data_IF_474343966567
#
_entry.id   IF_474343966567
#
_cell.length_a   1.000
_cell.length_b   1.000
_cell.length_c   1.000
_cell.angle_alpha   90.00
_cell.angle_beta   90.00
_cell.angle_gamma   90.00
#
_symmetry.space_group_name_H-M   'P 1'
#
loop_
_entity.id
_entity.type
_entity.pdbx_description
1 polymer ?
#
# COMPACT_ATOMS: atom_id res chain seq x y z
N UNK A 1 2.56 7.79 3.99
CA UNK A 1 1.47 6.87 3.98
C UNK A 1 0.05 7.20 3.02
N UNK A 2 -0.45 8.42 3.32
CA UNK A 2 -1.08 9.18 2.47
C UNK A 2 -1.66 8.87 0.80
N UNK A 3 -0.04 9.03 -0.04
CA UNK A 3 0.42 8.98 -1.04
C UNK A 3 -0.10 7.41 -1.38
N UNK A 4 0.44 6.37 -0.46
CA UNK A 4 0.49 4.65 -0.75
C UNK A 4 -0.97 4.51 -0.73
N UNK A 5 -2.19 4.90 -0.33
CA UNK A 5 -3.80 4.89 -0.39
C UNK A 5 -4.10 5.24 -1.34
N UNK A 6 -3.73 6.81 -1.94
CA UNK A 6 -4.24 7.18 -3.06
C UNK A 6 -3.86 6.34 -4.32
N UNK A 7 -2.68 5.15 -4.31
CA UNK A 7 -2.07 4.44 -5.07
C UNK A 7 -2.94 2.99 -4.98
N UNK A 8 -3.28 2.88 -3.85
CA UNK A 8 -3.75 1.34 -3.44
C UNK A 8 -5.42 1.44 -4.43
N UNK A 9 -5.57 2.61 -4.20
CA UNK A 9 -7.18 3.19 -4.07
C UNK A 9 -7.67 3.23 -5.79
N UNK A 10 -6.77 4.36 -6.38
CA UNK A 10 -7.07 4.89 -7.11
C UNK A 10 -6.04 4.16 -8.84
N UNK A 11 -4.99 2.98 -8.49
CA UNK A 11 -4.90 2.92 -9.90
C UNK A 11 -4.37 1.10 -9.42
N UNK A 12 -3.85 0.81 -10.49
CA UNK A 12 -3.65 -1.11 -10.49
C UNK A 12 -2.16 -1.19 -10.32
N UNK A 13 -1.45 -0.31 -9.46
CA UNK A 13 -0.05 -1.02 -9.26
C UNK A 13 0.21 -1.89 -8.41
N UNK A 14 1.17 -2.70 -8.60
CA UNK A 14 1.63 -4.29 -7.92
C UNK A 14 2.12 -3.18 -6.71
N UNK A 15 2.43 -4.03 -5.74
CA UNK A 15 2.62 -3.61 -4.36
C UNK A 15 4.52 -3.03 -4.46
N UNK A 16 5.33 -3.86 -5.48
CA UNK A 16 6.11 -3.55 -5.20
C UNK A 16 6.43 -1.69 -5.70
N UNK A 17 5.93 -2.20 -6.89
CA UNK A 17 5.53 -0.44 -7.26
C UNK A 17 5.48 0.60 -6.55
N UNK A 18 4.26 0.17 -5.60
CA UNK A 18 3.73 1.83 -5.03
C UNK A 18 4.88 1.62 -4.01
N UNK A 19 5.64 0.65 -3.62
CA UNK A 19 6.92 0.61 -2.50
C UNK A 19 7.74 1.92 -2.93
N UNK A 20 7.98 1.16 -4.02
CA UNK A 20 9.06 1.97 -4.86
C UNK A 20 8.56 3.78 -5.14
N UNK A 21 7.09 3.66 -5.45
CA UNK A 21 6.88 5.58 -5.40
C UNK A 21 6.49 6.15 -4.24
N UNK A 22 6.51 5.60 -3.40
CA UNK A 22 6.52 6.09 -2.09
C UNK A 22 7.69 6.42 -1.31
N UNK A 23 8.79 6.40 -1.55
CA UNK A 23 10.46 6.12 -1.15
C UNK A 23 10.84 4.74 -0.40
N UNK A 24 9.84 3.60 0.09
CA UNK A 24 10.33 2.81 0.30
C UNK A 24 10.67 1.60 -0.47
N UNK A 25 12.02 1.34 -0.75
CA UNK A 25 12.00 0.24 -2.04
C UNK A 25 11.70 -1.46 -1.31
N UNK A 26 12.31 -1.62 -0.02
CA UNK A 26 11.59 -2.52 0.71
C UNK A 26 10.02 -2.84 0.64
N UNK A 27 9.79 -3.97 -0.08
CA UNK A 27 8.00 -4.20 -0.15
C UNK A 27 7.60 -4.68 1.45
N UNK A 28 8.64 -5.57 1.94
CA UNK A 28 8.38 -6.32 3.38
C UNK A 28 8.36 -5.32 4.47
N UNK A 29 9.25 -4.21 4.68
CA UNK A 29 9.51 -2.96 5.06
C UNK A 29 7.88 -2.59 5.14
N UNK A 30 7.76 -1.95 3.70
CA UNK A 30 6.64 -1.12 3.02
C UNK A 30 5.30 -2.13 3.60
N UNK A 31 5.25 -3.24 4.22
CA UNK A 31 4.14 -4.20 4.24
C UNK A 31 3.97 -3.93 5.62
N UNK A 32 4.66 -4.07 6.21
CA UNK A 32 4.84 -3.90 7.98
C UNK A 32 4.53 -2.74 8.24
N UNK A 33 4.68 -1.75 7.39
CA UNK A 33 5.08 -0.05 8.29
C UNK A 33 3.46 -0.04 7.95
N UNK A 34 3.03 0.06 6.24
CA UNK A 34 1.78 0.24 6.03
C UNK A 34 0.62 -0.08 7.26
N UNK A 35 0.77 -1.72 7.22
CA UNK A 35 -0.10 -2.73 8.30
C UNK A 35 0.00 -1.83 9.27
N UNK A 36 0.88 -1.46 10.04
CA UNK A 36 1.09 -0.92 11.62
C UNK A 36 0.10 0.41 11.57
N UNK A 37 0.62 1.38 10.58
CA UNK A 37 -0.41 2.66 10.41
C UNK A 37 -1.56 2.25 10.05
N UNK A 38 -2.39 1.44 9.51
CA UNK A 38 -3.44 1.59 8.70
C UNK A 38 -4.32 0.47 9.33
N UNK A 39 -3.55 -0.76 10.36
CA UNK A 39 -4.37 -1.81 11.14
C UNK A 39 -4.86 -3.01 10.16
N UNK A 40 -4.36 -2.97 8.87
CA UNK A 40 -4.55 -3.86 8.32
C UNK A 40 -3.21 -4.16 6.76
N UNK A 41 -3.30 -4.62 6.31
CA UNK A 41 -2.25 -5.13 5.08
C UNK A 41 -2.95 -4.40 3.67
N UNK A 42 -1.70 -3.84 3.03
CA UNK A 42 -2.02 -2.91 1.81
C UNK A 42 -2.48 -3.95 0.36
N UNK A 43 -2.41 -5.57 0.65
CA UNK A 43 -3.74 -6.33 -0.10
C UNK A 43 -5.01 -6.67 0.43
N UNK A 44 -5.26 -6.26 1.77
CA UNK A 44 -6.29 -6.47 2.55
C UNK A 44 -7.26 -4.95 2.34
N UNK A 45 -6.62 -3.81 2.40
CA UNK A 45 -6.74 -2.20 1.95
C UNK A 45 -7.42 -2.29 0.51
N UNK A 46 -6.46 -2.73 -0.42
CA UNK A 46 -7.31 -2.37 -1.82
C UNK A 46 -8.38 -3.40 -1.81
N UNK A 47 -8.72 -4.82 -1.51
CA UNK A 47 -9.93 -5.36 -1.32
C UNK A 47 -11.04 -4.62 -0.73
N UNK A 48 -10.63 -3.40 0.37
CA UNK A 48 -12.23 -2.75 0.66
C UNK A 48 -12.82 -2.05 -0.14
N UNK A 49 -11.92 -1.06 -1.16
CA UNK A 49 -12.33 -0.32 -1.95
C UNK A 49 -12.85 -0.37 -3.07
N UNK A 50 -13.46 -1.71 -3.24
CA UNK A 50 -14.59 -2.12 -4.94
C UNK A 50 -15.90 -2.30 -4.26
N UNK A 51 -16.18 -1.91 -3.50
CA UNK A 51 -18.49 -2.11 -3.14
C UNK A 51 -18.36 -0.25 -3.61
#
# INVERSE_FOLDING_TARGET
MRRACDLLDNSNLKLNQICFKVGIPDPYYFSRLFSKLMGMSPRNFRGRTRT
#
